data_IF_909481014245
#
_entry.id   IF_909481014245
#
_cell.length_a   1.000
_cell.length_b   1.000
_cell.length_c   1.000
_cell.angle_alpha   90.00
_cell.angle_beta   90.00
_cell.angle_gamma   90.00
#
_symmetry.space_group_name_H-M   'P 1'
#
loop_
_entity.id
_entity.type
_entity.pdbx_description
1 polymer ?
#
# COMPACT_ATOMS: atom_id res chain seq x y z
N UNK A 1 -15.17 -17.75 -4.69
CA UNK A 1 -15.67 -16.54 -5.86
C UNK A 1 -14.39 -15.88 -5.66
N UNK A 2 -13.72 -15.07 -7.04
CA UNK A 2 -12.73 -14.11 -6.93
C UNK A 2 -12.89 -12.54 -6.26
N UNK A 3 -12.67 -11.79 -5.75
CA UNK A 3 -12.49 -10.28 -5.55
C UNK A 3 -12.62 -9.76 -7.39
N UNK A 4 -13.09 -8.64 -7.13
CA UNK A 4 -12.72 -7.74 -8.27
C UNK A 4 -12.15 -6.25 -7.59
N UNK A 5 -11.02 -5.92 -8.26
CA UNK A 5 -10.40 -4.76 -7.64
C UNK A 5 -10.29 -3.96 -8.94
N UNK A 6 -10.41 -2.73 -8.91
CA UNK A 6 -10.43 -1.56 -9.76
C UNK A 6 -9.04 -0.76 -9.28
N UNK A 7 -8.00 -0.93 -10.06
CA UNK A 7 -6.28 0.09 -9.72
C UNK A 7 -6.15 0.88 -11.04
N UNK A 8 -5.20 1.92 -10.73
CA UNK A 8 -4.84 2.33 -12.12
C UNK A 8 -3.99 1.94 -12.88
N UNK A 9 -4.27 1.76 -14.09
CA UNK A 9 -3.35 1.52 -15.57
C UNK A 9 -2.23 2.44 -15.52
N UNK A 10 -1.00 2.06 -16.09
CA UNK A 10 -0.03 3.07 -16.70
C UNK A 10 -0.47 3.92 -17.39
N UNK A 11 0.04 5.27 -17.33
CA UNK A 11 -0.32 6.17 -18.17
C UNK A 11 0.54 6.00 -19.48
N UNK A 12 0.04 6.14 -20.40
CA UNK A 12 0.27 5.29 -21.50
C UNK A 12 0.48 3.81 -22.15
N UNK A 13 0.49 3.28 -20.74
CA UNK A 13 0.71 1.66 -20.90
C UNK A 13 -0.37 1.18 -20.26
N UNK A 14 -2.17 1.38 -20.92
CA UNK A 14 -3.48 0.58 -20.05
C UNK A 14 -3.10 -0.68 -19.74
N UNK A 15 -2.35 -1.34 -19.93
CA UNK A 15 -2.40 -2.78 -19.74
C UNK A 15 -1.14 -3.14 -18.28
N UNK A 16 -0.60 -2.28 -18.07
CA UNK A 16 0.52 -2.21 -17.43
C UNK A 16 -0.58 -1.43 -15.94
N UNK A 17 -0.34 -2.27 -14.83
CA UNK A 17 0.32 -1.86 -13.60
C UNK A 17 -0.24 -0.20 -13.10
N UNK A 18 -0.19 1.08 -12.95
CA UNK A 18 0.28 2.03 -12.66
C UNK A 18 0.73 2.55 -10.80
N UNK A 19 1.09 3.61 -11.01
CA UNK A 19 1.80 4.32 -9.89
C UNK A 19 0.87 4.48 -8.89
N UNK A 20 -0.25 4.06 -8.49
CA UNK A 20 -1.49 4.47 -7.54
C UNK A 20 -0.79 3.88 -5.76
N UNK A 21 0.11 4.60 -4.87
CA UNK A 21 0.51 3.68 -3.95
C UNK A 21 -0.94 3.46 -3.09
N UNK A 22 -2.00 4.11 -3.11
CA UNK A 22 -3.71 3.99 -2.59
C UNK A 22 -4.19 2.46 -3.19
N UNK A 23 -3.79 2.49 -4.55
CA UNK A 23 -4.30 1.20 -5.12
C UNK A 23 -3.28 -0.17 -4.97
N UNK A 24 -1.55 0.20 -4.74
CA UNK A 24 -1.20 -0.55 -4.10
C UNK A 24 -0.91 -1.06 -2.56
N UNK A 25 -1.71 -0.76 -1.82
CA UNK A 25 -1.91 -0.67 -0.42
C UNK A 25 -3.33 -1.47 -0.40
N UNK A 26 -4.64 -1.67 -1.17
CA UNK A 26 -5.24 -2.59 -1.62
C UNK A 26 -4.54 -4.07 -1.77
N UNK A 27 -3.84 -3.97 -2.99
CA UNK A 27 -3.29 -5.00 -3.35
C UNK A 27 -2.30 -6.24 -2.78
N UNK A 28 -1.78 -5.14 -1.70
CA UNK A 28 -0.71 -5.59 -0.64
C UNK A 28 -1.13 -6.95 0.21
N UNK A 29 -2.58 -5.73 0.83
CA UNK A 29 -3.06 -6.54 2.00
C UNK A 29 -3.79 -7.64 1.19
N UNK A 30 -4.74 -7.64 -0.15
CA UNK A 30 -5.28 -8.90 -0.84
C UNK A 30 -4.30 -9.87 -0.93
N UNK A 31 -2.81 -9.77 -1.26
CA UNK A 31 -1.82 -10.62 -1.20
C UNK A 31 -1.33 -11.25 -0.21
N UNK A 32 -0.76 -10.54 1.14
CA UNK A 32 -0.82 -11.03 2.44
C UNK A 32 -1.61 -11.98 3.09
N UNK A 33 -2.90 -11.64 2.50
CA UNK A 33 -4.44 -12.36 3.01
C UNK A 33 -4.21 -13.62 2.30
N UNK A 34 -3.76 -14.13 1.53
CA UNK A 34 -3.49 -14.89 0.30
C UNK A 34 -5.16 -14.87 -0.51
N UNK A 35 -6.01 -14.30 -0.65
CA UNK A 35 -7.09 -13.57 -0.88
C UNK A 35 -7.50 -13.49 -2.71
N UNK A 36 -7.80 -14.44 -3.48
CA UNK A 36 -8.26 -14.59 -4.85
C UNK A 36 -8.52 -13.36 -5.34
N UNK A 37 -7.97 -12.63 -6.06
CA UNK A 37 -8.51 -11.51 -6.97
C UNK A 37 -8.77 -11.35 -8.30
N UNK A 38 -9.34 -10.42 -8.94
CA UNK A 38 -9.20 -10.07 -10.07
C UNK A 38 -8.68 -8.50 -10.46
N UNK A 39 -7.99 -8.27 -11.38
CA UNK A 39 -7.28 -6.66 -11.65
C UNK A 39 -8.40 -6.29 -12.74
N UNK A 40 -8.97 -5.02 -12.81
CA UNK A 40 -9.66 -4.44 -13.71
C UNK A 40 -8.34 -3.06 -13.52
N UNK A 41 -7.72 -2.93 -14.47
CA UNK A 41 -7.07 -1.54 -14.73
C UNK A 41 -7.65 -0.56 -15.63
N UNK A 42 -7.33 0.98 -14.42
CA UNK A 42 -8.10 1.76 -15.18
C UNK A 42 -7.47 2.67 -15.65
N UNK A 43 -7.57 3.20 -16.75
CA UNK A 43 -7.16 4.51 -17.37
C UNK A 43 -7.99 5.73 -16.97
N UNK A 44 -7.21 6.48 -16.13
CA UNK A 44 -7.88 7.70 -14.75
C UNK A 44 -8.14 9.03 -15.80
N UNK A 45 -7.48 8.97 -16.90
CA UNK A 45 -7.40 10.14 -18.62
C UNK A 45 -8.62 9.36 -19.20
N UNK A 46 -9.03 8.41 -19.27
CA UNK A 46 -10.30 8.01 -20.28
C UNK A 46 -11.05 6.93 -19.27
N UNK A 47 -11.62 7.76 -18.36
CA UNK A 47 -12.58 6.68 -17.91
C UNK A 47 -13.74 5.78 -18.66
N UNK A 48 -13.80 4.50 -18.42
CA UNK A 48 -14.54 3.45 -18.98
C UNK A 48 -15.80 4.18 -18.09
N UNK A 49 -17.29 3.79 -19.11
CA UNK A 49 -18.39 4.23 -18.53
C UNK A 49 -19.14 3.73 -17.45
N UNK A 50 -18.66 2.00 -17.62
CA UNK A 50 -18.85 1.11 -16.68
C UNK A 50 -18.34 1.52 -15.07
N UNK A 51 -17.44 2.16 -15.16
CA UNK A 51 -16.39 2.22 -13.69
C UNK A 51 -17.06 3.41 -13.23
N UNK A 52 -17.86 4.44 -14.09
CA UNK A 52 -18.22 5.29 -13.78
C UNK A 52 -19.78 4.92 -12.82
N UNK A 53 -20.78 3.98 -13.61
CA UNK A 53 -21.51 3.71 -13.23
C UNK A 53 -21.41 3.22 -11.72
N UNK A 54 -20.54 2.64 -11.65
CA UNK A 54 -20.21 1.95 -10.32
C UNK A 54 -19.76 3.02 -9.29
N UNK A 55 -18.91 3.69 -10.03
CA UNK A 55 -18.20 4.96 -8.79
C UNK A 55 -17.81 6.35 -9.68
N UNK A 56 -19.43 6.99 -9.13
CA UNK A 56 -19.16 8.56 -9.82
C UNK A 56 -17.81 9.58 -9.68
N UNK A 57 -17.06 9.19 -8.49
CA UNK A 57 -16.01 9.61 -8.09
C UNK A 57 -15.39 9.73 -8.77
N UNK A 58 -14.95 7.92 -9.54
CA UNK A 58 -13.98 7.71 -10.82
C UNK A 58 -12.75 7.89 -10.13
N UNK A 59 -12.65 7.55 -8.94
CA UNK A 59 -11.55 7.12 -7.95
C UNK A 59 -11.25 5.76 -7.88
N UNK A 60 -9.72 5.32 -7.79
CA UNK A 60 -9.40 4.00 -7.19
C UNK A 60 -8.56 4.12 -5.99
N UNK A 61 -8.31 2.97 -5.70
CA UNK A 61 -9.08 1.58 -5.77
C UNK A 61 -10.49 1.82 -5.36
N UNK A 62 -10.95 0.73 -5.81
CA UNK A 62 -12.38 0.19 -5.69
C UNK A 62 -12.38 -0.95 -5.98
N UNK A 63 -13.07 -1.86 -4.68
CA UNK A 63 -13.11 -3.09 -4.49
C UNK A 63 -14.39 -3.95 -4.68
N UNK A 64 -14.78 -4.89 -5.17
CA UNK A 64 -16.24 -5.58 -4.98
C UNK A 64 -16.14 -6.66 -3.57
N UNK A 65 -17.12 -6.25 -2.64
CA UNK A 65 -17.27 -6.96 -1.83
C UNK A 65 -18.45 -7.55 -1.29
N UNK A 66 -18.45 -8.78 -1.55
CA UNK A 66 -20.34 -9.16 -1.67
C UNK A 66 -21.04 -8.88 -2.00
N UNK A 67 -20.79 -8.27 -3.86
CA UNK A 67 -21.64 -7.53 -4.56
C UNK A 67 -21.71 -5.94 -4.47
N UNK A 68 -21.30 -5.44 -3.33
CA UNK A 68 -20.75 -4.47 -2.82
C UNK A 68 -19.79 -3.40 -3.44
N UNK A 69 -19.46 -2.43 -4.22
CA UNK A 69 -18.47 -2.03 -4.48
C UNK A 69 -17.65 -0.78 -3.18
N UNK A 70 -16.96 -0.69 -2.80
CA UNK A 70 -15.96 0.05 -2.08
C UNK A 70 -15.13 0.55 -2.48
N UNK A 71 -15.25 1.67 -1.87
CA UNK A 71 -14.08 3.00 -2.41
C UNK A 71 -12.99 3.32 -1.61
N UNK A 72 -12.00 3.62 -1.70
CA UNK A 72 -11.32 4.32 -0.24
C UNK A 72 -9.95 2.97 0.40
N UNK A 73 -9.42 3.60 0.26
CA UNK A 73 -7.89 2.04 0.52
C UNK A 73 -7.62 2.56 1.75
N UNK A 74 -8.03 3.00 2.24
CA UNK A 74 -8.49 2.93 4.16
C UNK A 74 -9.33 1.84 4.61
N UNK A 75 -10.64 2.35 4.15
CA UNK A 75 -12.19 1.23 4.46
C UNK A 75 -11.96 0.14 4.05
N UNK A 76 -11.23 -0.22 2.61
CA UNK A 76 -10.96 -1.20 2.28
C UNK A 76 -10.26 -2.68 2.88
N UNK A 77 -9.05 -1.60 3.36
CA UNK A 77 -8.00 -2.66 4.28
C UNK A 77 -8.51 -3.04 5.41
N UNK A 78 -9.25 -1.94 5.85
CA UNK A 78 -10.20 -2.27 7.50
C UNK A 78 -11.44 -3.29 7.39
N UNK A 79 -12.10 -3.36 6.21
CA UNK A 79 -12.96 -4.28 5.64
C UNK A 79 -12.64 -5.62 5.48
N UNK A 80 -11.49 -5.31 4.90
CA UNK A 80 -10.80 -6.71 4.56
C UNK A 80 -10.16 -7.32 5.43
N UNK A 81 -9.52 -6.58 6.65
CA UNK A 81 -9.10 -7.09 8.09
C UNK A 81 -10.51 -7.45 9.19
N UNK A 82 -11.54 -7.14 9.25
CA UNK A 82 -12.39 -7.37 9.92
C UNK A 82 -13.32 -8.96 8.95
N UNK A 83 -13.23 -9.19 8.03
CA UNK A 83 -13.56 -10.47 7.10
C UNK A 83 -12.79 -11.35 6.79
N UNK A 84 -11.37 -11.28 7.09
CA UNK A 84 -10.37 -11.74 7.00
C UNK A 84 -9.61 -11.86 8.01
N UNK A 85 -10.27 -12.00 9.39
CA UNK A 85 -9.04 -11.79 10.54
C UNK A 85 -7.60 -12.12 10.35
N UNK A 86 -7.35 -13.30 9.82
CA UNK A 86 -5.96 -13.90 9.68
C UNK A 86 -5.42 -14.03 8.69
N UNK A 87 -4.54 -14.30 8.03
CA UNK A 87 -3.29 -13.50 9.40
C UNK A 87 -3.55 -11.68 9.58
N UNK A 88 -3.31 -11.65 11.07
CA UNK A 88 -3.81 -10.20 10.92
C UNK A 88 -2.56 -8.69 11.03
N UNK A 89 -3.05 -8.20 10.44
CA UNK A 89 -2.45 -6.96 9.66
C UNK A 89 -2.63 -5.71 10.65
N UNK A 90 -3.11 -6.02 11.63
CA UNK A 90 -3.30 -4.87 12.33
C UNK A 90 -1.64 -4.52 12.92
N UNK A 91 -1.36 -3.22 12.48
CA UNK A 91 -0.21 -2.18 13.38
C UNK A 91 -0.99 -1.97 14.94
N UNK A 92 0.47 -2.65 15.40
CA UNK A 92 0.34 -2.15 17.29
C UNK A 92 -0.04 -0.66 17.26
N UNK A 93 -1.03 -0.09 18.21
CA UNK A 93 -1.33 1.26 18.60
C UNK A 93 -0.06 2.26 18.58
N UNK A 94 0.92 1.70 19.32
CA UNK A 94 2.16 2.43 19.83
C UNK A 94 2.82 2.47 18.20
N UNK A 95 2.90 1.56 17.20
CA UNK A 95 3.34 1.83 15.94
C UNK A 95 2.68 2.60 14.71
N UNK A 96 1.37 2.97 15.45
CA UNK A 96 0.37 3.20 14.06
C UNK A 96 0.93 4.67 13.74
N UNK A 97 1.06 5.53 14.34
CA UNK A 97 1.54 6.49 14.07
C UNK A 97 2.61 6.76 13.25
N UNK A 98 3.57 6.06 13.19
CA UNK A 98 4.73 5.68 13.15
C UNK A 98 5.02 6.15 11.68
N UNK A 99 5.37 7.37 10.84
CA UNK A 99 5.77 7.23 10.03
C UNK A 99 4.11 7.84 8.78
N UNK A 100 3.03 7.84 9.33
CA UNK A 100 2.13 8.54 9.08
C UNK A 100 2.34 9.90 8.31
N UNK A 101 3.25 10.72 8.70
CA UNK A 101 3.61 11.88 8.08
C UNK A 101 4.57 11.59 6.60
N UNK A 102 5.67 10.74 6.53
CA UNK A 102 6.80 10.47 5.65
C UNK A 102 5.76 10.96 4.30
N UNK A 103 4.94 10.43 3.69
CA UNK A 103 4.13 10.43 2.41
C UNK A 103 4.18 12.06 2.32
N UNK A 104 3.51 12.91 3.50
CA UNK A 104 3.34 14.27 3.12
C UNK A 104 4.88 15.14 3.32
N UNK A 105 5.42 14.56 3.68
CA UNK A 105 6.70 15.26 4.03
C UNK A 105 7.41 14.67 2.66
N UNK A 106 7.46 14.01 2.03
CA UNK A 106 7.81 13.62 0.97
C UNK A 106 7.68 13.93 -0.32
N UNK A 107 5.78 14.34 -0.53
CA UNK A 107 5.27 14.34 -1.39
C UNK A 107 5.80 16.03 -0.94
N UNK A 108 5.83 17.10 -0.20
CA UNK A 108 6.06 18.45 0.07
C UNK A 108 7.87 18.76 -0.48
N UNK A 109 8.51 17.24 0.05
CA UNK A 109 9.86 17.77 -1.02
C UNK A 109 10.07 17.09 -2.11
N UNK A 110 9.49 16.56 -2.93
CA UNK A 110 9.35 16.75 -4.58
C UNK A 110 8.65 18.03 -5.32
N UNK A 111 7.82 18.32 -4.41
CA UNK A 111 7.47 20.10 -5.25
C UNK A 111 8.13 21.05 -4.46
N UNK A 112 8.97 20.83 -3.93
CA UNK A 112 9.68 21.86 -3.51
C UNK A 112 10.43 22.12 -4.67
N UNK A 113 10.94 23.57 -5.26
CA UNK A 113 11.38 24.10 -6.52
C UNK A 113 13.01 24.95 -5.83
N UNK A 114 13.22 24.40 -4.76
CA UNK A 114 14.00 25.15 -3.91
C UNK A 114 14.61 24.90 -2.86
N UNK A 115 16.26 24.17 -3.35
CA UNK A 115 16.74 23.43 -2.84
C UNK A 115 16.99 23.64 -0.89
N UNK A 116 16.84 25.01 -0.71
CA UNK A 116 16.94 25.76 0.69
C UNK A 116 15.64 25.78 1.58
N UNK A 117 14.74 25.14 0.89
CA UNK A 117 13.33 25.29 1.81
C UNK A 117 13.41 24.20 3.17
N UNK A 118 14.45 23.78 3.31
CA UNK A 118 14.65 22.88 4.38
C UNK A 118 13.59 21.57 4.28
N UNK A 119 12.83 21.39 3.38
CA UNK A 119 11.75 20.22 3.35
C UNK A 119 12.57 18.89 3.13
N UNK A 120 14.40 18.94 2.39
CA UNK A 120 15.06 17.62 2.72
C UNK A 120 15.35 17.21 4.41
N UNK A 121 15.66 18.00 5.14
CA UNK A 121 16.18 17.82 6.49
C UNK A 121 14.72 17.46 7.41
N UNK A 122 13.71 17.84 7.04
CA UNK A 122 12.17 17.49 7.58
C UNK A 122 12.22 16.19 7.22
N UNK A 123 12.12 15.27 6.07
CA UNK A 123 12.39 14.16 5.60
C UNK A 123 13.11 13.33 5.72
N UNK A 124 14.14 13.40 5.91
CA UNK A 124 15.40 13.06 6.89
C UNK A 124 15.37 12.90 8.08
N UNK A 125 15.02 14.00 8.82
CA UNK A 125 14.74 13.85 10.65
C UNK A 125 13.36 12.64 11.04
N UNK A 126 12.24 12.77 9.83
CA UNK A 126 11.29 11.94 10.11
C UNK A 126 11.89 10.78 9.44
N UNK A 127 12.46 9.97 8.94
CA UNK A 127 13.23 8.89 8.11
C UNK A 127 13.98 8.16 8.97
N UNK A 128 14.97 9.03 9.93
CA UNK A 128 15.77 8.67 11.13
C UNK A 128 14.67 8.30 12.11
N UNK A 129 14.24 9.16 12.22
CA UNK A 129 13.12 9.12 13.67
C UNK A 129 12.62 7.30 13.66
N UNK A 130 12.19 7.12 12.10
CA UNK A 130 11.46 5.54 11.80
C UNK A 130 12.46 4.67 11.96
N UNK A 131 13.70 5.04 11.68
CA UNK A 131 15.20 3.55 11.47
C UNK A 131 15.15 3.30 12.63
N UNK A 132 15.11 4.39 13.46
CA UNK A 132 15.50 3.95 15.07
C UNK A 132 14.24 3.20 15.68
N UNK A 133 13.06 3.27 15.23
CA UNK A 133 11.64 2.46 15.68
C UNK A 133 12.01 1.09 15.66
N UNK A 134 12.47 1.06 14.01
CA UNK A 134 12.93 -0.16 13.65
C UNK A 134 13.65 -0.86 13.96
N UNK A 135 14.67 -0.24 14.32
CA UNK A 135 16.03 -0.88 15.24
C UNK A 135 15.06 -1.62 15.99
N UNK A 136 14.33 -0.81 16.93
CA UNK A 136 14.39 -1.72 18.26
C UNK A 136 12.91 -2.47 18.27
N UNK A 137 12.23 -2.29 17.22
CA UNK A 137 10.99 -3.79 17.31
C UNK A 137 10.92 -4.65 15.95
N UNK A 138 12.00 -5.62 15.65
CA UNK A 138 12.24 -6.11 14.58
C UNK A 138 10.66 -7.36 14.53
N UNK A 139 10.35 -6.89 13.46
CA UNK A 139 8.83 -8.08 13.00
C UNK A 139 7.54 -7.10 13.45
N UNK A 140 6.91 -6.40 12.76
CA UNK A 140 5.34 -6.40 12.37
C UNK A 140 4.68 -4.91 11.19
N UNK A 141 5.96 -4.46 10.88
CA UNK A 141 5.89 -2.48 9.94
C UNK A 141 5.71 -3.44 8.35
N UNK A 142 5.64 -4.60 8.05
CA UNK A 142 5.74 -4.98 6.77
C UNK A 142 5.02 -3.88 5.44
N UNK A 143 3.51 -4.22 6.00
CA UNK A 143 2.52 -3.47 4.96
C UNK A 143 2.37 -2.25 4.72
N UNK A 144 2.67 -1.25 5.72
CA UNK A 144 2.79 0.06 5.52
C UNK A 144 3.60 0.39 4.67
N UNK A 145 4.92 -0.18 5.07
CA UNK A 145 6.17 0.12 4.20
C UNK A 145 6.37 0.37 3.17
N UNK A 146 5.45 -1.79 2.52
CA UNK A 146 5.88 -1.98 1.25
C UNK A 146 5.24 -1.23 0.15
N UNK A 147 4.01 -0.80 0.65
CA UNK A 147 3.52 0.47 -0.14
C UNK A 147 4.38 1.76 -0.28
N UNK A 148 5.24 2.42 0.21
CA UNK A 148 6.04 3.69 0.55
C UNK A 148 7.06 3.17 -0.36
N UNK A 149 7.72 1.87 -0.21
CA UNK A 149 8.89 1.66 -0.60
C UNK A 149 8.61 1.20 -1.94
N UNK A 150 7.49 0.58 -2.18
CA UNK A 150 7.09 0.52 -3.82
C UNK A 150 7.01 2.08 -4.69
N UNK A 151 6.62 2.55 -4.08
CA UNK A 151 5.90 3.98 -4.56
C UNK A 151 7.54 4.32 -4.89
N UNK A 152 8.35 4.45 -4.03
CA UNK A 152 9.51 5.50 -4.21
C UNK A 152 10.75 4.44 -5.52
N UNK A 153 10.46 2.96 -5.42
CA UNK A 153 11.29 1.85 -6.14
C UNK A 153 10.95 1.91 -7.83
N UNK A 154 9.66 2.63 -8.00
CA UNK A 154 9.44 2.60 -9.08
C UNK A 154 8.92 1.37 -9.87
N UNK A 155 8.04 0.68 -8.66
CA UNK A 155 7.03 -0.44 -9.22
C UNK A 155 8.42 -1.90 -9.51
N UNK A 156 9.43 -1.85 -9.79
CA UNK A 156 10.53 -2.13 -10.46
C UNK A 156 10.76 -4.20 -9.01
N UNK A 157 10.43 -3.11 -7.60
CA UNK A 157 10.74 -4.51 -6.56
C UNK A 157 9.78 -4.69 -6.02
N UNK A 158 8.90 -5.74 -7.13
CA UNK A 158 7.74 -5.89 -7.03
C UNK A 158 7.52 -7.54 -6.52
N UNK A 159 8.80 -8.39 -6.16
CA UNK A 159 8.71 -9.86 -6.69
C UNK A 159 9.97 -10.42 -5.59
N UNK A 160 11.23 -9.51 -5.25
CA UNK A 160 12.06 -9.83 -4.65
C UNK A 160 12.41 -9.92 -2.74
N UNK A 161 11.44 -9.37 -2.54
CA UNK A 161 11.61 -9.32 -0.89
C UNK A 161 10.52 -10.11 -0.05
N UNK A 162 9.96 -10.94 -1.04
CA UNK A 162 9.09 -12.02 0.13
C UNK A 162 9.81 -13.19 0.18
N UNK A 163 10.83 -13.55 0.21
CA UNK A 163 11.76 -14.80 0.38
C UNK A 163 13.04 -14.80 1.11
N UNK A 164 13.48 -14.26 2.31
CA UNK A 164 14.04 -14.01 3.50
C UNK A 164 13.38 -13.91 4.88
N UNK A 165 12.05 -14.02 5.05
CA UNK A 165 11.34 -13.69 6.05
C UNK A 165 10.32 -14.70 6.90
N UNK A 166 10.58 -16.29 6.18
CA UNK A 166 9.27 -17.03 6.53
C UNK A 166 10.57 -18.03 7.57
N UNK A 167 12.00 -17.99 7.32
CA UNK A 167 13.22 -18.73 8.21
C UNK A 167 13.29 -18.88 9.43
N UNK A 168 12.87 -17.73 10.13
CA UNK A 168 13.04 -16.89 11.16
C UNK A 168 12.28 -17.34 12.35
N UNK A 169 11.42 -18.25 12.26
CA UNK A 169 10.01 -18.63 13.58
C UNK A 169 10.58 -19.71 13.71
N UNK A 170 11.50 -20.39 13.36
CA UNK A 170 11.83 -22.01 13.16
C UNK A 170 12.85 -22.06 13.81
N UNK A 171 13.50 -22.24 14.97
CA UNK A 171 14.07 -22.70 15.44
C UNK A 171 14.50 -21.81 16.76
N UNK A 172 13.70 -22.10 17.49
CA UNK A 172 13.66 -22.03 19.17
C UNK A 172 12.63 -23.05 20.07
N UNK A 173 12.28 -24.15 19.30
CA UNK A 173 11.62 -25.15 20.67
C UNK A 173 12.21 -26.30 19.92
N UNK A 174 13.74 -26.54 20.77
CA UNK A 174 13.73 -27.98 20.95
C UNK A 174 15.09 -27.64 22.49
N UNK A 175 14.63 -27.99 23.45
CA UNK A 175 15.09 -28.94 24.45
C UNK A 175 13.85 -29.62 24.64
#
# INVERSE_FOLDING_TARGET
>A
MAFQICVKAAVGAPTVLGDCPFSQRALLTLEEKKLPYKTHLINLSNKPQWFLELNPAGKVPLINLDNKWVPDSDVIVVLLEEKYPEPSLITPPELASVGADIYSKFSTFLKSKDDKDGSEQVLLDELNALEEQLKSTVCLLFIKYQSFICFILGGHVQIWFLEPMVSFTADHSSQ
#
